data_IF_186089285163
#
_entry.id   IF_186089285163
#
_cell.length_a   1.000
_cell.length_b   1.000
_cell.length_c   1.000
_cell.angle_alpha   90.00
_cell.angle_beta   90.00
_cell.angle_gamma   90.00
#
_symmetry.space_group_name_H-M   'P 1'
#
loop_
_entity.id
_entity.type
_entity.pdbx_description
1 polymer ?
#
# COMPACT_ATOMS: atom_id res chain seq x y z
N UNK A 1 -0.85 10.05 15.08
CA UNK A 1 -1.67 9.34 16.24
C UNK A 1 -2.93 9.93 14.99
N UNK A 2 -2.99 10.41 14.16
CA UNK A 2 -3.94 10.55 12.95
C UNK A 2 -3.95 9.34 11.79
N UNK A 3 -2.64 8.41 11.10
CA UNK A 3 -2.43 7.53 10.71
C UNK A 3 -3.25 6.17 11.12
N UNK A 4 -2.95 5.84 12.76
CA UNK A 4 -3.66 4.94 13.03
C UNK A 4 -5.32 4.68 13.28
N UNK A 5 -5.25 6.27 13.33
CA UNK A 5 -7.32 6.30 13.30
C UNK A 5 -7.66 6.12 12.10
N UNK A 6 -6.88 6.75 10.81
CA UNK A 6 -7.98 7.11 9.56
C UNK A 6 -7.66 5.11 8.93
N UNK A 7 -6.48 4.77 9.43
CA UNK A 7 -6.35 2.79 9.13
C UNK A 7 -7.39 2.27 9.30
N UNK A 8 -7.44 2.48 10.90
CA UNK A 8 -8.65 1.51 11.68
C UNK A 8 -10.26 1.98 11.05
N UNK A 9 -9.92 3.22 10.83
CA UNK A 9 -11.94 3.28 10.38
C UNK A 9 -11.60 2.87 8.80
N UNK A 10 -10.84 2.84 7.89
CA UNK A 10 -10.87 1.99 6.26
C UNK A 10 -11.29 0.40 6.61
N UNK A 11 -10.50 0.06 7.95
CA UNK A 11 -10.60 -1.25 7.96
C UNK A 11 -11.69 -1.86 8.36
N UNK A 12 -12.72 -0.68 9.13
CA UNK A 12 -13.60 -1.15 10.38
C UNK A 12 -14.78 -1.09 9.25
N UNK A 13 -14.59 -0.20 8.26
CA UNK A 13 -15.58 0.23 7.40
C UNK A 13 -15.55 -1.15 6.41
N UNK A 14 -14.60 -1.49 6.02
CA UNK A 14 -14.31 -2.43 4.95
C UNK A 14 -14.79 -3.93 5.73
N UNK A 15 -14.64 -4.03 7.01
CA UNK A 15 -15.44 -5.48 7.61
C UNK A 15 -17.27 -4.93 7.91
N UNK A 16 -17.38 -3.76 7.77
CA UNK A 16 -18.66 -3.50 8.12
C UNK A 16 -19.58 -3.79 6.98
N UNK A 17 -19.06 -3.96 5.41
CA UNK A 17 -19.54 -3.59 4.04
C UNK A 17 -18.86 -5.31 3.94
N UNK A 18 -18.14 -6.42 4.42
CA UNK A 18 -17.80 -7.11 4.00
C UNK A 18 -16.77 -7.39 2.98
N UNK A 19 -16.28 -6.53 2.48
CA UNK A 19 -15.33 -6.16 1.11
C UNK A 19 -13.72 -6.23 1.63
N UNK A 20 -13.93 -7.01 2.75
CA UNK A 20 -12.02 -6.92 3.13
C UNK A 20 -11.04 -7.32 2.39
N UNK A 21 -11.47 -8.08 0.99
CA UNK A 21 -10.44 -8.62 0.22
C UNK A 21 -10.64 -7.26 -0.94
N UNK A 22 -11.50 -6.68 -1.11
CA UNK A 22 -11.57 -5.33 -2.13
C UNK A 22 -10.59 -4.62 -1.14
N UNK A 23 -10.64 -4.23 -0.45
CA UNK A 23 -9.60 -3.15 0.85
C UNK A 23 -8.35 -3.65 0.03
N UNK A 24 -7.72 -4.94 0.03
CA UNK A 24 -6.42 -5.09 -0.36
C UNK A 24 -6.15 -5.07 -2.05
N UNK A 25 -7.19 -4.43 -2.76
CA UNK A 25 -7.14 -3.99 -3.73
C UNK A 25 -7.25 -2.38 -3.93
N UNK A 26 -8.08 -1.93 -3.37
CA UNK A 26 -8.21 -0.17 -3.00
C UNK A 26 -7.40 0.36 -2.26
N UNK A 27 -6.84 -0.26 -1.38
CA UNK A 27 -5.25 0.10 -0.09
C UNK A 27 -4.15 -0.45 -1.14
N UNK A 28 -4.39 -0.98 -2.32
CA UNK A 28 -2.68 -1.47 -3.05
C UNK A 28 -1.82 -1.34 -2.40
N UNK A 29 -1.65 0.66 -2.41
CA UNK A 29 -0.65 1.22 -2.02
C UNK A 29 0.46 0.67 -0.65
N UNK A 30 -1.22 0.87 0.55
CA UNK A 30 -0.70 0.73 2.13
C UNK A 30 -0.21 -0.62 2.06
N UNK A 31 -0.81 -1.75 1.26
CA UNK A 31 -0.10 -3.22 0.65
C UNK A 31 1.27 -3.22 0.91
N UNK A 32 1.61 -2.60 -0.19
CA UNK A 32 2.64 -2.68 -0.90
C UNK A 32 4.03 -2.08 0.10
N UNK A 33 3.42 -0.63 0.63
CA UNK A 33 4.24 -0.37 1.74
C UNK A 33 4.59 -1.18 3.07
N UNK A 34 3.39 -1.80 3.24
CA UNK A 34 3.51 -2.77 4.44
C UNK A 34 4.38 -4.38 3.67
N UNK A 35 4.07 -4.86 2.63
CA UNK A 35 4.72 -5.51 2.38
C UNK A 35 6.47 -5.49 1.92
N UNK A 36 6.55 -4.44 1.41
CA UNK A 36 7.95 -4.02 1.63
C UNK A 36 9.17 -4.04 2.87
N UNK A 37 8.19 -3.39 4.10
CA UNK A 37 9.02 -3.90 5.24
C UNK A 37 8.99 -5.05 5.87
N UNK A 38 7.74 -5.87 5.18
CA UNK A 38 7.61 -7.56 5.95
C UNK A 38 8.53 -8.26 5.03
N UNK A 39 8.69 -7.92 3.86
CA UNK A 39 10.13 -8.76 3.22
C UNK A 39 11.68 -8.23 3.38
N UNK A 40 11.55 -7.40 3.52
CA UNK A 40 12.84 -6.54 4.24
C UNK A 40 13.82 -6.80 5.46
N UNK A 41 12.69 -6.96 6.53
CA UNK A 41 12.50 -7.42 7.93
C UNK A 41 13.06 -8.87 7.63
N UNK A 42 12.34 -9.56 6.88
CA UNK A 42 12.38 -11.29 6.76
C UNK A 42 13.85 -11.63 5.47
N UNK A 43 14.13 -10.65 4.75
CA UNK A 43 15.38 -11.14 4.56
C UNK A 43 16.47 -10.88 5.01
N UNK A 44 16.48 -9.73 6.26
CA UNK A 44 17.68 -9.39 6.59
C UNK A 44 17.76 -10.37 7.94
N UNK A 45 16.35 -10.52 8.54
CA UNK A 45 16.75 -11.91 9.47
C UNK A 45 17.54 -12.76 9.04
N UNK A 46 17.12 -13.38 7.48
CA UNK A 46 17.46 -14.69 7.23
C UNK A 46 18.27 -14.67 6.50
N UNK A 47 18.82 -13.90 5.42
CA UNK A 47 20.10 -13.75 4.69
C UNK A 47 20.71 -12.93 4.92
N UNK A 48 20.41 -11.95 5.82
CA UNK A 48 20.78 -10.75 6.52
C UNK A 48 21.28 -9.95 5.08
N UNK A 49 20.74 -9.74 4.10
CA UNK A 49 20.69 -8.85 2.92
C UNK A 49 19.60 -8.13 2.45
N UNK A 50 19.49 -6.92 2.18
CA UNK A 50 18.96 -6.15 2.07
C UNK A 50 18.34 -6.18 0.63
N UNK A 51 17.07 -6.16 0.27
CA UNK A 51 15.95 -6.64 -0.70
C UNK A 51 15.63 -4.83 -1.38
N UNK A 52 15.40 -3.91 -0.66
CA UNK A 52 15.14 -3.01 -0.64
C UNK A 52 16.52 -2.09 -0.74
N UNK A 53 16.67 -0.74 -1.34
CA UNK A 53 17.81 0.10 -0.73
C UNK A 53 17.59 0.63 0.66
N UNK A 54 16.19 0.87 0.81
CA UNK A 54 15.60 1.17 2.16
C UNK A 54 14.31 0.74 2.24
N UNK A 55 13.66 0.50 3.23
CA UNK A 55 12.15 -0.29 3.51
C UNK A 55 11.66 0.96 4.32
N UNK A 56 9.82 1.45 4.62
CA UNK A 56 9.61 1.46 3.30
C UNK A 56 9.60 1.90 2.11
N UNK A 57 8.95 1.31 0.87
CA UNK A 57 9.39 1.38 -1.07
C UNK A 57 9.35 2.99 -1.12
N UNK A 58 8.30 3.52 -0.45
CA UNK A 58 8.93 5.03 -0.83
C UNK A 58 10.34 5.80 -0.86
N UNK A 59 11.08 5.39 -0.07
CA UNK A 59 12.03 5.78 0.53
C UNK A 59 13.10 4.92 -0.26
N UNK A 60 13.32 3.93 -0.76
CA UNK A 60 13.67 3.30 -2.11
C UNK A 60 13.95 4.24 -3.11
N UNK A 61 12.85 4.46 -3.50
CA UNK A 61 12.62 5.67 -4.10
C UNK A 61 13.20 7.07 -4.06
N UNK A 62 13.16 7.59 -3.01
CA UNK A 62 14.20 8.45 -2.55
C UNK A 62 15.73 8.58 -2.99
N UNK A 63 16.27 7.36 -2.09
CA UNK A 63 17.36 6.70 -2.32
C UNK A 63 18.17 6.59 -4.12
N UNK A 64 17.17 6.64 -5.01
CA UNK A 64 16.94 6.61 -6.01
C UNK A 64 17.09 8.12 -7.26
N UNK A 65 17.49 8.85 -5.91
CA UNK A 65 17.74 10.25 -6.13
C UNK A 65 16.54 11.21 -6.87
N UNK A 66 14.64 10.48 -6.13
CA UNK A 66 13.97 10.94 -6.51
C UNK A 66 13.28 11.97 -5.70
N UNK A 67 13.14 13.06 -5.75
CA UNK A 67 12.21 14.20 -5.24
C UNK A 67 10.75 13.33 -4.80
N UNK A 68 10.92 13.91 -3.36
CA UNK A 68 9.59 13.95 -2.24
C UNK A 68 8.14 13.69 -3.73
N UNK A 69 8.13 14.86 -3.40
CA UNK A 69 6.84 15.59 -4.42
C UNK A 69 6.63 14.43 -5.48
N UNK A 70 7.90 14.14 -6.30
CA UNK A 70 7.57 12.90 -7.58
C UNK A 70 7.39 11.66 -6.99
N UNK A 71 7.48 11.39 -5.77
CA UNK A 71 7.12 10.11 -5.32
C UNK A 71 5.63 10.10 -4.96
N UNK A 72 5.67 11.26 -4.11
CA UNK A 72 3.59 11.23 -3.86
C UNK A 72 2.92 11.76 -4.47
N UNK A 73 3.19 12.48 -6.17
CA UNK A 73 2.45 12.37 -6.97
C UNK A 73 2.63 10.87 -8.06
N UNK A 74 3.07 10.28 -8.06
CA UNK A 74 3.36 9.11 -8.34
C UNK A 74 2.40 7.98 -7.62
N UNK A 75 2.59 7.85 -6.29
CA UNK A 75 2.27 6.74 -5.28
C UNK A 75 0.24 7.40 -5.49
N UNK A 76 0.14 8.66 -5.58
CA UNK A 76 -1.37 9.37 -6.10
C UNK A 76 -2.26 8.45 -7.12
N UNK A 77 -1.27 8.35 -8.16
CA UNK A 77 -1.70 8.34 -9.68
C UNK A 77 -1.97 6.51 -9.58
N UNK A 78 -1.05 5.97 -8.90
CA UNK A 78 -1.53 4.31 -8.24
C UNK A 78 -2.20 4.06 -7.59
N UNK A 79 -2.84 4.63 -6.42
CA UNK A 79 -3.63 4.71 -5.53
C UNK A 79 -5.02 5.41 -6.37
N UNK A 80 -4.75 6.24 -7.25
CA UNK A 80 -6.19 5.97 -8.02
C UNK A 80 -6.76 4.87 -9.13
N UNK A 81 -5.37 4.61 -9.49
CA UNK A 81 -5.63 3.31 -10.42
C UNK A 81 -6.47 2.40 -9.46
N UNK A 82 -5.40 1.39 -8.29
CA UNK A 82 -5.95 0.60 -7.28
C UNK A 82 -7.30 1.13 -7.56
N UNK A 83 -8.04 2.13 -6.86
CA UNK A 83 -9.22 2.81 -6.42
C UNK A 83 -9.94 2.50 -7.43
N UNK A 84 -9.72 2.78 -8.60
CA UNK A 84 -10.32 2.78 -9.76
C UNK A 84 -10.90 0.96 -10.28
N UNK A 85 -10.02 -0.07 -9.96
CA UNK A 85 -9.93 -1.40 -10.38
C UNK A 85 -10.83 -2.16 -9.57
N UNK A 86 -10.22 -1.49 -7.74
CA UNK A 86 -11.11 -1.86 -6.46
C UNK A 86 -12.82 -1.54 -7.23
N UNK A 87 -12.99 -0.78 -7.19
CA UNK A 87 -14.50 0.04 -7.89
C UNK A 87 -14.97 -0.50 -8.68
N UNK A 88 -14.46 -0.76 -10.08
CA UNK A 88 -15.00 -2.00 -10.77
C UNK A 88 -15.35 -3.32 -10.90
N UNK A 89 -14.29 -3.91 -9.71
CA UNK A 89 -14.90 -4.90 -8.96
C UNK A 89 -15.79 -5.27 -8.56
N UNK A 90 -16.21 -4.71 -7.57
CA UNK A 90 -17.19 -4.39 -6.47
C UNK A 90 -18.34 -4.18 -7.42
N UNK A 91 -18.40 -3.15 -8.45
CA UNK A 91 -19.33 -2.97 -9.59
C UNK A 91 -19.65 -4.13 -9.95
N UNK A 92 -19.41 -4.93 -10.19
CA UNK A 92 -18.92 -6.41 -11.20
C UNK A 92 -19.75 -7.31 -10.33
N UNK A 93 -19.01 -7.45 -9.02
CA UNK A 93 -19.75 -8.22 -8.02
C UNK A 93 -21.11 -7.87 -7.47
N UNK A 94 -21.63 -6.91 -7.73
CA UNK A 94 -23.50 -6.47 -7.22
C UNK A 94 -24.31 -7.49 -8.81
N UNK A 95 -23.87 -6.71 -9.96
CA UNK A 95 -24.35 -7.25 -11.16
C UNK A 95 -24.88 -8.96 -11.22
#
# INVERSE_FOLDING_TARGET
TGSLGLGGAIAATAVMTQTEVLLIIIGGIFVIEALSVAIQVFSFQRFRKRVFLMAPVHHHFELMAWSETKIILRFWIVAAICSSIGFTLYQQSIK
#
